data_IF_183808254830
#
_entry.id   IF_183808254830
#
_cell.length_a   1.000
_cell.length_b   1.000
_cell.length_c   1.000
_cell.angle_alpha   90.00
_cell.angle_beta   90.00
_cell.angle_gamma   90.00
#
_symmetry.space_group_name_H-M   'P 1'
#
loop_
_entity.id
_entity.type
_entity.pdbx_description
1 polymer ?
#
# COMPACT_ATOMS: atom_id res chain seq x y z
N UNK A 1 18.50 14.51 -21.78
CA UNK A 1 18.85 13.96 -20.04
C UNK A 1 17.92 14.04 -19.42
N UNK A 2 17.35 12.54 -19.28
CA UNK A 2 16.22 12.22 -19.21
C UNK A 2 16.04 11.64 -17.45
N UNK A 3 14.99 11.75 -16.65
CA UNK A 3 15.62 11.49 -15.71
C UNK A 3 14.60 10.08 -15.36
N UNK A 4 15.18 8.98 -14.87
CA UNK A 4 14.35 7.78 -14.23
C UNK A 4 14.30 7.45 -13.06
N UNK A 5 12.82 7.06 -13.13
CA UNK A 5 11.83 6.49 -11.79
C UNK A 5 11.81 5.21 -11.86
N UNK A 6 12.62 4.56 -11.06
CA UNK A 6 12.36 3.36 -10.53
C UNK A 6 11.95 3.15 -9.34
N UNK A 7 10.40 2.58 -9.63
CA UNK A 7 9.64 2.01 -8.88
C UNK A 7 9.86 0.70 -8.64
N UNK A 8 10.42 0.09 -7.75
CA UNK A 8 10.71 -0.94 -7.21
C UNK A 8 9.15 -1.68 -6.76
N UNK A 9 8.53 -2.32 -6.84
CA UNK A 9 7.33 -3.40 -6.47
C UNK A 9 7.66 -3.78 -4.70
N UNK A 10 7.44 -3.22 -4.24
CA UNK A 10 7.59 -3.49 -2.57
C UNK A 10 6.16 -4.56 -2.45
N UNK A 11 6.53 -5.73 -2.94
CA UNK A 11 6.06 -6.90 -2.74
C UNK A 11 6.82 -7.66 -1.62
N UNK A 12 6.33 -6.34 -0.57
CA UNK A 12 5.90 -7.48 1.02
C UNK A 12 5.11 -8.76 0.64
N UNK A 13 5.70 -9.53 0.81
CA UNK A 13 5.49 -10.61 1.12
C UNK A 13 5.08 -11.19 2.19
N UNK A 14 3.63 -10.94 2.26
CA UNK A 14 2.73 -11.65 3.60
C UNK A 14 2.56 -12.85 3.44
N UNK A 15 3.99 -13.79 3.64
CA UNK A 15 3.97 -15.03 3.68
C UNK A 15 3.59 -15.63 5.17
N UNK A 16 2.44 -15.46 5.05
CA UNK A 16 1.19 -16.89 5.47
C UNK A 16 0.23 -15.86 6.22
N UNK A 17 -1.07 -16.63 5.55
CA UNK A 17 -2.32 -16.62 5.75
C UNK A 17 -3.32 -15.41 4.58
N UNK A 18 -2.41 -14.98 3.50
CA UNK A 18 -2.84 -14.53 2.04
C UNK A 18 -3.45 -15.87 1.54
N UNK A 19 -4.33 -16.77 1.98
CA UNK A 19 -4.70 -17.84 1.06
C UNK A 19 -6.44 -17.83 1.24
N UNK A 20 -7.02 -16.66 1.19
CA UNK A 20 -8.47 -16.79 0.60
C UNK A 20 -8.91 -15.16 0.10
N UNK A 21 -8.27 -14.42 0.82
CA UNK A 21 -9.12 -12.98 0.48
C UNK A 21 -8.93 -12.27 -0.67
N UNK A 22 -7.42 -12.22 -1.04
CA UNK A 22 -6.52 -11.93 -1.82
C UNK A 22 -6.78 -12.30 -2.96
N UNK A 23 -6.90 -14.37 -3.42
CA UNK A 23 -6.68 -14.83 -4.09
C UNK A 23 -8.19 -14.67 -4.45
N UNK A 24 -9.15 -14.67 -4.31
CA UNK A 24 -10.51 -14.22 -4.76
C UNK A 24 -11.28 -12.73 -5.56
N UNK A 25 -10.09 -11.92 -5.07
CA UNK A 25 -10.24 -10.89 -6.10
C UNK A 25 -9.40 -11.52 -7.32
N UNK A 26 -10.50 -11.73 -8.69
CA UNK A 26 -9.85 -12.68 -9.68
C UNK A 26 -8.53 -11.89 -9.88
N UNK A 27 -7.23 -12.58 -10.50
CA UNK A 27 -6.25 -12.01 -11.19
C UNK A 27 -6.92 -12.10 -12.47
N UNK A 28 -7.24 -11.15 -12.83
CA UNK A 28 -8.32 -10.90 -14.16
C UNK A 28 -6.37 -10.97 -15.10
N UNK A 29 -6.21 -11.35 -16.65
CA UNK A 29 -5.43 -11.07 -16.31
C UNK A 29 -5.50 -9.33 -17.48
N UNK A 30 -4.31 -8.65 -17.80
CA UNK A 30 -4.65 -7.62 -18.30
C UNK A 30 -5.38 -7.67 -19.63
N UNK A 31 -5.65 -8.25 -20.38
CA UNK A 31 -6.57 -8.47 -21.56
C UNK A 31 -7.99 -8.07 -21.18
N UNK A 32 -7.93 -9.36 -20.22
CA UNK A 32 -9.69 -9.22 -19.65
C UNK A 32 -9.74 -7.67 -18.80
N UNK A 33 -8.95 -6.89 -18.17
CA UNK A 33 -9.01 -5.87 -17.63
C UNK A 33 -9.14 -4.99 -18.45
N UNK A 34 -8.27 -5.14 -19.93
CA UNK A 34 -8.60 -4.05 -20.97
C UNK A 34 -9.48 -3.85 -21.59
N UNK A 35 -10.34 -5.09 -21.75
CA UNK A 35 -11.17 -5.11 -22.58
C UNK A 35 -12.74 -4.53 -21.44
N UNK A 36 -12.61 -4.56 -20.09
CA UNK A 36 -13.38 -4.44 -19.04
C UNK A 36 -13.57 -2.81 -19.09
N UNK A 37 -12.72 -2.37 -18.95
CA UNK A 37 -11.91 -0.99 -18.95
C UNK A 37 -12.77 -0.26 -20.34
N UNK A 38 -12.92 -0.67 -21.79
CA UNK A 38 -13.33 -0.39 -22.52
C UNK A 38 -14.62 -0.82 -22.69
N UNK A 39 -15.80 -1.44 -21.72
CA UNK A 39 -17.05 -1.40 -21.41
C UNK A 39 -17.47 -0.38 -20.49
N UNK A 40 -16.14 0.61 -19.70
CA UNK A 40 -16.93 1.74 -19.63
C UNK A 40 -16.62 2.80 -20.41
N UNK A 41 -17.27 2.84 -21.75
CA UNK A 41 -17.01 3.78 -22.38
C UNK A 41 -15.75 4.62 -22.90
N UNK A 42 -14.79 3.88 -22.68
CA UNK A 42 -13.53 4.48 -22.93
C UNK A 42 -13.00 4.04 -24.21
N UNK A 43 -12.02 4.81 -24.93
CA UNK A 43 -11.17 4.48 -26.12
C UNK A 43 -10.87 2.85 -25.80
N UNK A 44 -10.20 3.18 -26.91
CA UNK A 44 -9.04 1.34 -27.03
C UNK A 44 -7.93 1.33 -25.56
N UNK A 45 -7.42 0.26 -24.90
CA UNK A 45 -6.89 0.34 -24.07
C UNK A 45 -5.38 -0.10 -24.71
N UNK A 46 -4.18 0.22 -24.28
CA UNK A 46 -3.30 -0.29 -24.63
C UNK A 46 -2.25 -1.01 -23.53
N UNK A 47 -1.86 -2.08 -23.51
CA UNK A 47 -1.03 -3.19 -22.63
C UNK A 47 0.28 -3.26 -23.28
N UNK A 48 1.11 -2.53 -21.97
CA UNK A 48 2.76 -2.93 -22.12
C UNK A 48 2.80 -3.29 -20.53
N UNK A 49 3.98 -4.13 -20.61
CA UNK A 49 4.89 -4.68 -19.51
C UNK A 49 5.78 -3.71 -19.55
N UNK A 50 5.64 -3.09 -17.97
CA UNK A 50 7.33 -2.24 -17.73
C UNK A 50 7.92 -2.96 -16.95
N UNK A 51 9.06 -3.14 -17.45
CA UNK A 51 10.21 -3.89 -16.93
C UNK A 51 10.77 -3.75 -15.03
N UNK A 52 10.58 -2.39 -15.10
CA UNK A 52 10.65 -1.38 -13.82
C UNK A 52 9.98 -1.86 -12.87
N UNK A 53 8.41 -1.81 -12.88
CA UNK A 53 7.50 -1.95 -12.28
C UNK A 53 7.39 -3.98 -12.12
N UNK A 54 7.49 -4.57 -12.89
CA UNK A 54 7.53 -6.22 -13.13
C UNK A 54 6.17 -5.93 -13.04
N UNK A 55 5.11 -5.32 -13.82
CA UNK A 55 3.82 -5.01 -13.56
C UNK A 55 3.34 -5.25 -15.43
N UNK A 56 2.10 -5.20 -15.38
CA UNK A 56 1.25 -5.12 -16.68
C UNK A 56 0.86 -3.56 -16.33
N UNK A 57 0.93 -2.54 -17.43
CA UNK A 57 -0.09 -1.16 -17.31
C UNK A 57 -0.65 -1.33 -18.33
N UNK A 58 -1.73 -0.60 -17.84
CA UNK A 58 -2.94 -0.51 -19.14
C UNK A 58 -3.08 1.09 -19.55
N UNK A 59 -2.85 1.57 -20.17
CA UNK A 59 -3.01 3.16 -20.71
C UNK A 59 -4.02 3.24 -21.73
N UNK A 60 -5.07 4.20 -20.79
CA UNK A 60 -6.21 4.56 -21.26
C UNK A 60 -6.73 6.45 -21.78
N UNK A 61 -5.95 6.43 -23.25
CA UNK A 61 -5.59 7.88 -23.51
C UNK A 61 -7.27 8.36 -23.94
N UNK A 62 -8.60 7.73 -23.99
CA UNK A 62 -9.57 8.59 -24.19
C UNK A 62 -10.55 8.63 -22.96
N UNK A 63 -10.18 8.46 -21.92
CA UNK A 63 -11.01 8.79 -20.15
C UNK A 63 -11.23 10.19 -20.42
N UNK A 64 -12.41 9.81 -19.49
CA UNK A 64 -12.97 11.34 -18.96
C UNK A 64 -13.24 11.32 -17.49
N UNK A 65 -13.65 12.22 -16.37
CA UNK A 65 -13.59 12.35 -14.82
C UNK A 65 -14.47 11.22 -14.63
N UNK A 66 -15.56 11.13 -15.84
CA UNK A 66 -17.37 10.24 -14.84
C UNK A 66 -16.55 8.59 -15.16
N UNK A 67 -16.03 8.59 -15.64
CA UNK A 67 -15.40 7.07 -16.26
C UNK A 67 -14.35 6.70 -15.04
N UNK A 68 -13.51 7.17 -14.30
CA UNK A 68 -12.59 6.98 -13.69
C UNK A 68 -12.70 5.64 -12.40
N UNK A 69 -14.18 5.70 -11.86
CA UNK A 69 -14.49 4.89 -10.61
C UNK A 69 -14.91 3.52 -11.64
N UNK A 70 -15.60 3.55 -13.01
CA UNK A 70 -15.46 2.31 -13.36
C UNK A 70 -14.06 1.59 -14.13
N UNK A 71 -12.93 2.60 -14.38
CA UNK A 71 -11.91 2.26 -14.84
C UNK A 71 -11.20 1.16 -13.48
N UNK A 72 -10.94 2.25 -12.89
CA UNK A 72 -10.63 2.03 -11.35
C UNK A 72 -10.91 -0.13 -11.01
N UNK A 73 -12.49 -0.27 -10.84
CA UNK A 73 -13.55 -1.06 -10.74
C UNK A 73 -12.90 -2.15 -11.94
N UNK A 74 -12.86 -1.88 -13.07
CA UNK A 74 -12.53 -2.89 -13.79
C UNK A 74 -10.70 -3.19 -13.98
N UNK A 75 -10.65 -2.54 -13.89
CA UNK A 75 -8.54 -2.66 -13.83
C UNK A 75 -8.02 -3.47 -12.55
N UNK A 76 -9.01 -3.94 -11.78
CA UNK A 76 -8.19 -4.26 -10.60
C UNK A 76 -7.07 -4.16 -10.00
N UNK A 77 -5.93 -5.08 -10.24
CA UNK A 77 -4.38 -4.66 -9.12
C UNK A 77 -3.90 -4.33 -10.40
N UNK A 78 -4.33 -3.99 -11.45
CA UNK A 78 -3.07 -3.32 -13.00
C UNK A 78 -3.18 -2.05 -12.72
N UNK A 79 -1.82 -1.69 -13.00
CA UNK A 79 -1.23 -0.39 -12.98
C UNK A 79 -2.15 0.65 -14.40
N UNK A 80 -2.60 1.34 -13.89
CA UNK A 80 -3.70 2.10 -15.24
C UNK A 80 -2.79 3.96 -15.35
N UNK A 81 -2.76 4.18 -16.48
CA UNK A 81 -1.89 5.30 -16.56
C UNK A 81 -2.71 6.19 -17.75
N UNK A 82 -2.99 6.99 -17.21
CA UNK A 82 -4.16 8.32 -17.74
C UNK A 82 -3.80 9.34 -18.45
N UNK A 83 -4.38 10.03 -18.94
CA UNK A 83 -3.77 11.81 -19.05
C UNK A 83 -3.51 12.63 -17.79
N UNK A 84 -2.72 12.91 -18.12
CA UNK A 84 -1.95 13.82 -16.54
C UNK A 84 -2.97 14.79 -16.12
N UNK A 85 -4.23 15.07 -16.21
CA UNK A 85 -5.17 15.91 -15.57
C UNK A 85 -6.47 15.29 -15.15
N UNK A 86 -6.20 14.07 -14.82
CA UNK A 86 -7.20 12.77 -14.85
C UNK A 86 -6.36 11.79 -13.72
N UNK A 87 -4.84 11.37 -13.76
CA UNK A 87 -4.36 10.57 -13.08
C UNK A 87 -4.64 11.00 -11.56
N UNK A 88 -4.31 12.50 -11.24
CA UNK A 88 -4.56 12.40 -10.00
C UNK A 88 -5.79 11.92 -8.89
N UNK A 89 -6.62 12.38 -9.92
CA UNK A 89 -7.78 12.42 -9.57
C UNK A 89 -8.65 10.34 -9.38
N UNK A 90 -7.75 9.80 -10.06
CA UNK A 90 -7.70 8.19 -10.13
C UNK A 90 -7.04 8.04 -9.02
N UNK A 91 -6.02 8.21 -9.07
CA UNK A 91 -4.63 7.66 -7.90
C UNK A 91 -5.63 7.90 -6.53
N UNK A 92 -6.32 9.12 -6.29
CA UNK A 92 -6.89 9.14 -5.16
C UNK A 92 -8.24 8.61 -5.07
N UNK A 93 -9.29 8.15 -6.01
CA UNK A 93 -10.04 6.95 -5.74
C UNK A 93 -9.52 5.18 -5.78
N UNK A 94 -8.30 4.91 -6.16
CA UNK A 94 -7.52 3.68 -6.15
C UNK A 94 -6.79 3.84 -4.57
N UNK A 95 -6.06 4.91 -3.91
CA UNK A 95 -5.94 4.85 -2.55
C UNK A 95 -7.01 4.89 -1.33
N UNK A 96 -7.88 5.86 -1.89
CA UNK A 96 -9.09 5.59 -0.70
C UNK A 96 -9.78 3.66 -0.95
N UNK A 97 -9.80 3.39 -2.03
CA UNK A 97 -10.66 2.09 -1.94
C UNK A 97 -9.01 1.10 -1.23
N UNK A 98 -8.53 1.05 -1.54
CA UNK A 98 -7.03 0.22 -0.70
C UNK A 98 -7.06 0.85 0.25
N UNK A 99 -7.25 1.82 0.96
CA UNK A 99 -7.00 2.56 2.45
C UNK A 99 -8.31 1.65 3.17
N UNK A 100 -9.76 1.45 2.48
CA UNK A 100 -10.28 0.77 3.26
C UNK A 100 -10.30 -0.69 3.34
N UNK A 101 -9.61 -1.14 2.22
CA UNK A 101 -9.95 -2.81 2.06
C UNK A 101 -8.72 -3.04 3.11
N UNK A 102 -7.27 -2.24 3.25
CA UNK A 102 -6.48 -2.50 3.95
C UNK A 102 -6.88 -2.47 5.50
N UNK A 103 -7.86 -1.50 5.68
CA UNK A 103 -8.71 -1.02 7.22
C UNK A 103 -9.54 -2.56 7.72
N UNK A 104 -10.06 -2.92 6.66
CA UNK A 104 -10.73 -4.20 7.25
C UNK A 104 -10.18 -5.23 7.71
N UNK A 105 -8.77 -5.55 6.72
CA UNK A 105 -7.71 -6.35 6.83
C UNK A 105 -7.62 -5.95 8.38
N UNK A 106 -6.91 -4.97 8.92
CA UNK A 106 -6.15 -4.58 9.72
C UNK A 106 -7.21 -4.54 11.03
N UNK A 107 -8.28 -4.85 10.99
CA UNK A 107 -9.24 -4.94 11.91
C UNK A 107 -9.22 -6.74 12.17
N UNK A 108 -9.39 -7.29 11.62
CA UNK A 108 -9.73 -8.70 11.62
C UNK A 108 -8.52 -9.33 11.61
N UNK A 109 -7.01 -8.62 11.22
CA UNK A 109 -5.99 -9.16 12.12
C UNK A 109 -6.05 -9.01 13.51
N UNK A 110 -6.05 -7.48 13.80
CA UNK A 110 -6.30 -7.55 15.44
C UNK A 110 -7.02 -8.24 15.84
N UNK A 111 -8.04 -8.36 15.85
CA UNK A 111 -9.26 -8.99 16.61
C UNK A 111 -8.96 -10.38 16.60
N UNK A 112 -8.39 -11.13 15.43
CA UNK A 112 -7.84 -12.29 15.52
C UNK A 112 -6.81 -12.86 16.59
N UNK A 113 -6.19 -11.67 16.93
CA UNK A 113 -5.44 -11.71 18.29
C UNK A 113 -5.32 -11.24 19.65
N UNK A 114 -6.98 -10.59 19.79
CA UNK A 114 -7.68 -10.26 20.56
C UNK A 114 -6.92 -8.74 21.49
N UNK A 115 -6.45 -8.53 20.21
CA UNK A 115 -5.56 -6.96 20.01
C UNK A 115 -6.58 -5.45 19.53
N UNK A 116 -7.01 -5.45 18.80
CA UNK A 116 -8.15 -4.47 18.40
C UNK A 116 -8.81 -3.44 19.53
N UNK A 117 -9.19 -3.96 20.88
CA UNK A 117 -9.92 -2.76 22.12
C UNK A 117 -8.48 -2.44 22.36
N UNK A 118 -7.31 -3.04 22.59
CA UNK A 118 -6.39 -2.68 22.60
C UNK A 118 -5.40 -1.29 22.19
N UNK A 119 -6.02 -0.80 20.93
CA UNK A 119 -4.86 -0.39 19.62
C UNK A 119 -4.73 1.00 20.26
N UNK A 120 -3.61 1.59 20.66
CA UNK A 120 -3.42 3.05 20.81
C UNK A 120 -4.56 4.08 19.98
N UNK A 121 -4.97 4.93 20.82
CA UNK A 121 -5.61 6.28 20.42
C UNK A 121 -5.48 6.73 19.87
N UNK A 122 -5.36 7.51 18.72
CA UNK A 122 -4.44 8.62 17.48
C UNK A 122 -5.38 9.67 17.42
N UNK A 123 -5.15 11.17 17.73
CA UNK A 123 -6.34 12.04 17.49
C UNK A 123 -5.11 13.42 16.89
N UNK A 124 -5.26 13.24 15.41
CA UNK A 124 -4.22 14.83 14.92
C UNK A 124 -4.53 15.83 15.34
N UNK A 125 -3.12 16.46 15.50
CA UNK A 125 -3.13 17.94 16.30
C UNK A 125 -3.33 17.61 17.60
N UNK A 126 -3.57 16.20 18.14
CA UNK A 126 -3.90 16.42 19.98
C UNK A 126 -3.01 15.72 20.45
N UNK A 127 -2.30 14.48 19.92
CA UNK A 127 -1.48 13.33 20.50
C UNK A 127 -0.16 13.86 19.73
N UNK A 128 0.81 13.33 20.80
CA UNK A 128 2.25 14.04 20.65
C UNK A 128 2.38 12.73 19.46
N UNK A 129 2.94 12.88 18.15
CA UNK A 129 3.42 11.62 17.79
C UNK A 129 4.93 11.15 17.23
N UNK A 130 5.94 11.30 18.13
CA UNK A 130 6.51 10.50 18.15
C UNK A 130 6.60 10.23 19.71
N UNK A 131 5.37 10.36 20.89
CA UNK A 131 5.54 9.53 22.01
C UNK A 131 4.40 8.57 21.31
N UNK A 132 3.59 8.61 20.51
CA UNK A 132 2.09 7.46 19.97
C UNK A 132 3.68 6.20 19.31
N UNK A 133 4.38 7.08 17.99
CA UNK A 133 5.29 6.30 17.46
C UNK A 133 6.46 4.80 18.07
N UNK A 134 6.41 5.45 19.60
CA UNK A 134 7.09 4.86 20.66
C UNK A 134 6.12 3.92 21.43
N UNK A 135 4.58 4.21 21.64
CA UNK A 135 3.96 3.57 21.88
C UNK A 135 3.38 2.31 21.37
N UNK A 136 2.89 2.45 19.98
CA UNK A 136 2.96 1.26 18.67
C UNK A 136 3.88 0.39 19.06
N UNK A 137 5.36 0.95 18.70
CA UNK A 137 6.30 0.14 19.13
C UNK A 137 6.45 -0.69 20.30
N UNK A 138 5.94 -0.43 21.35
CA UNK A 138 5.56 -1.54 22.67
C UNK A 138 4.94 -2.23 22.22
N UNK A 139 3.85 -1.75 21.95
CA UNK A 139 2.31 -2.61 21.72
C UNK A 139 2.61 -3.65 20.69
N UNK A 140 3.27 -3.61 19.95
CA UNK A 140 3.91 -4.73 18.87
C UNK A 140 5.08 -5.06 19.14
N UNK A 141 5.46 -5.17 20.48
CA UNK A 141 6.86 -6.00 20.98
C UNK A 141 8.08 -6.05 20.31
N UNK A 142 8.66 -6.19 20.89
CA UNK A 142 10.03 -5.77 21.23
C UNK A 142 10.60 -5.84 19.41
N UNK A 143 10.54 -6.74 18.66
CA UNK A 143 10.86 -6.63 17.36
C UNK A 143 10.80 -5.57 16.78
N UNK A 144 9.55 -4.57 17.31
CA UNK A 144 9.04 -3.18 16.50
C UNK A 144 9.96 -2.15 16.66
N UNK A 145 10.76 -2.77 18.16
CA UNK A 145 12.07 -1.71 18.64
C UNK A 145 12.36 -0.57 17.50
N UNK A 146 12.35 0.81 17.76
CA UNK A 146 12.81 1.82 16.95
C UNK A 146 12.68 1.60 15.31
N UNK A 147 10.94 1.07 14.73
CA UNK A 147 10.81 0.81 13.40
C UNK A 147 10.17 2.22 13.30
N UNK A 148 10.02 3.19 14.12
CA UNK A 148 9.25 4.54 13.93
C UNK A 148 9.64 5.08 14.45
N UNK A 149 11.32 4.95 14.98
CA UNK A 149 12.52 5.54 15.44
C UNK A 149 13.23 6.37 13.95
N UNK A 150 12.71 7.12 12.85
CA UNK A 150 13.60 7.72 12.39
C UNK A 150 13.65 8.75 11.83
N UNK A 151 15.09 9.47 11.51
CA UNK A 151 15.40 10.47 11.27
C UNK A 151 14.17 11.83 10.06
N UNK A 152 13.72 11.00 9.07
CA UNK A 152 12.61 11.22 8.35
C UNK A 152 10.68 11.37 8.51
N UNK A 153 11.28 11.29 10.32
CA UNK A 153 10.18 11.56 11.41
C UNK A 153 9.28 10.53 11.85
N UNK A 154 8.30 10.95 12.87
CA UNK A 154 7.80 9.88 13.22
C UNK A 154 6.58 8.55 12.82
N UNK A 155 6.27 8.84 11.68
CA UNK A 155 5.32 8.57 10.73
C UNK A 155 6.34 7.88 9.99
N UNK A 156 7.60 8.08 9.80
CA UNK A 156 8.09 6.67 8.88
C UNK A 156 8.93 5.75 9.42
N UNK A 157 8.85 4.63 8.74
CA UNK A 157 9.57 3.62 8.82
C UNK A 157 10.51 3.43 8.92
N UNK A 158 11.33 3.23 10.08
CA UNK A 158 12.94 3.26 10.15
C UNK A 158 13.85 2.64 9.10
N UNK A 159 14.84 3.02 7.61
CA UNK A 159 15.27 2.18 6.67
C UNK A 159 16.41 1.44 7.60
N UNK A 160 16.66 1.91 8.95
CA UNK A 160 17.86 1.30 9.12
C UNK A 160 17.19 -0.15 10.21
N UNK A 161 15.89 -0.13 10.62
CA UNK A 161 15.30 -0.94 11.14
C UNK A 161 15.35 -2.28 10.47
N UNK A 162 15.06 -1.53 9.36
CA UNK A 162 14.32 -2.67 7.98
C UNK A 162 15.62 -3.03 7.30
N UNK A 163 16.41 -2.74 7.10
CA UNK A 163 17.76 -3.51 6.92
C UNK A 163 18.40 -4.67 7.60
N UNK A 164 18.02 -4.67 9.03
CA UNK A 164 17.79 -5.75 10.12
C UNK A 164 17.36 -6.93 10.12
N UNK A 165 16.08 -6.65 9.25
CA UNK A 165 15.35 -7.72 8.60
C UNK A 165 15.88 -8.63 7.97
N UNK A 166 16.17 -9.84 7.64
CA UNK A 166 16.92 -11.04 6.56
C UNK A 166 16.00 -11.40 5.89
N UNK A 167 16.38 -11.45 4.73
CA UNK A 167 15.10 -12.03 3.59
C UNK A 167 15.40 -13.56 3.41
N UNK A 168 14.41 -14.63 3.53
CA UNK A 168 13.45 -14.07 4.19
C UNK A 168 13.12 -13.70 5.21
N UNK A 169 12.44 -12.78 6.07
CA UNK A 169 12.03 -12.40 7.32
C UNK A 169 11.95 -13.31 8.58
N UNK A 170 11.69 -13.30 9.57
CA UNK A 170 11.81 -14.29 10.45
C UNK A 170 10.27 -13.86 11.12
N UNK A 171 9.89 -15.06 11.79
CA UNK A 171 8.06 -14.90 12.15
C UNK A 171 8.27 -13.95 12.78
N UNK A 172 8.91 -13.36 13.83
CA UNK A 172 8.68 -12.42 14.95
C UNK A 172 8.74 -10.92 14.01
N UNK A 173 9.48 -11.21 12.83
CA UNK A 173 9.63 -9.59 11.85
C UNK A 173 8.50 -9.44 11.19
N UNK A 174 7.58 -11.22 10.63
CA UNK A 174 6.79 -10.20 9.63
C UNK A 174 5.40 -9.98 10.79
N UNK A 175 5.73 -10.58 12.20
CA UNK A 175 4.59 -9.76 13.20
C UNK A 175 4.62 -9.06 13.56
N UNK A 176 6.15 -8.07 13.70
CA UNK A 176 6.29 -6.51 14.03
C UNK A 176 5.07 -5.99 13.34
N UNK A 177 5.93 -6.20 11.70
CA UNK A 177 5.60 -5.29 10.59
C UNK A 177 4.06 -5.04 10.16
N UNK A 178 3.52 -6.64 10.21
CA UNK A 178 2.09 -6.96 10.27
C UNK A 178 1.04 -5.90 11.44
N UNK A 179 1.93 -6.12 12.81
CA UNK A 179 0.83 -4.93 13.85
C UNK A 179 1.30 -3.80 13.84
N UNK A 180 2.56 -3.44 13.23
CA UNK A 180 2.53 -1.97 12.96
C UNK A 180 1.82 -1.24 12.00
N UNK A 181 1.34 -2.03 11.21
CA UNK A 181 0.77 -1.28 9.69
C UNK A 181 -0.75 -1.66 10.10
N UNK A 182 -1.26 -2.87 11.21
CA UNK A 182 -2.43 -2.80 11.20
C UNK A 182 -2.77 -1.89 12.35
N UNK A 183 -1.79 -1.72 13.46
CA UNK A 183 -1.97 -0.43 14.39
C UNK A 183 -2.34 0.80 13.81
N UNK A 184 -1.63 1.38 13.08
CA UNK A 184 -1.68 2.60 12.52
C UNK A 184 -2.86 2.37 11.64
N UNK A 185 -2.74 1.76 10.80
CA UNK A 185 -4.46 1.55 9.99
C UNK A 185 -5.66 1.96 10.95
N UNK A 186 -5.94 1.42 11.74
CA UNK A 186 -6.70 1.26 12.94
C UNK A 186 -7.19 2.58 13.91
N UNK A 187 -5.62 3.32 13.96
CA UNK A 187 -5.73 4.12 14.75
C UNK A 187 -5.53 5.89 14.23
N UNK A 188 -5.96 5.20 12.57
CA UNK A 188 -5.63 6.36 11.23
C UNK A 188 -4.65 7.59 11.55
N UNK A 189 -3.39 6.56 11.72
CA UNK A 189 -2.21 7.14 12.15
C UNK A 189 -0.95 6.75 10.66
N UNK A 190 -1.45 7.46 9.90
CA UNK A 190 -0.46 7.23 8.48
C UNK A 190 0.77 7.30 8.65
N UNK A 191 1.44 5.71 8.20
CA UNK A 191 2.86 5.27 8.16
C UNK A 191 2.98 5.18 6.75
N UNK A 192 4.90 6.51 6.80
CA UNK A 192 5.17 6.38 5.39
C UNK A 192 6.29 5.24 5.16
N UNK A 193 6.74 5.14 4.15
CA UNK A 193 7.38 4.17 3.84
C UNK A 193 8.93 5.53 2.76
N UNK A 194 10.02 5.07 3.06
CA UNK A 194 11.04 5.76 2.06
C UNK A 194 11.36 4.57 1.40
N UNK A 195 11.08 5.09 0.10
CA UNK A 195 11.12 4.42 -1.25
C UNK A 195 12.49 4.62 -1.73
N UNK A 196 13.03 4.14 -2.63
CA UNK A 196 14.37 4.19 -3.65
C UNK A 196 14.63 5.87 -3.85
N UNK A 197 13.47 6.37 -4.13
CA UNK A 197 12.79 8.10 -4.37
C UNK A 197 13.99 8.94 -3.24
N UNK A 198 14.07 8.67 -2.54
CA UNK A 198 15.20 9.52 -1.40
C UNK A 198 16.13 9.12 -1.90
N UNK A 199 16.93 8.37 -2.11
CA UNK A 199 18.29 7.68 -2.22
C UNK A 199 19.13 8.06 -3.80
N UNK A 200 18.67 8.65 -5.03
CA UNK A 200 18.85 9.08 -6.09
C UNK A 200 19.76 10.44 -5.84
N UNK A 201 21.19 10.08 -5.41
CA UNK A 201 22.61 11.09 -5.71
C UNK A 201 22.38 10.86 -7.11
#
# INVERSE_FOLDING_TARGET
>A
MSYSATIFSIAVLWSSMVSNGLERAALTSPQAAAEQITQCGTGAVDIRYDDLLQSYVLSVRDATEAQLRCIETAAGYHDVELQPELQKAFDEIRAAKYSAVYQDHAVDWLSSRDLLDKVPKFRAGVTDEVAFSREMEMFCGPAAKGALQSEYGPRTISPEWLRKIPLPPRAEDDEAISCLMATASVAGFELGFIGNEAFAE
#
